data_IF_995783293675
#
_entry.id   IF_995783293675
#
_cell.length_a   1.000
_cell.length_b   1.000
_cell.length_c   1.000
_cell.angle_alpha   90.00
_cell.angle_beta   90.00
_cell.angle_gamma   90.00
#
_symmetry.space_group_name_H-M   'P 1'
#
loop_
_entity.id
_entity.type
_entity.pdbx_description
1 polymer ?
#
# COMPACT_ATOMS: atom_id res chain seq x y z
N UNK A 1 16.54 4.68 8.86
CA UNK A 1 15.60 5.82 9.10
C UNK A 1 15.78 6.66 7.97
N UNK A 2 14.82 6.82 6.97
CA UNK A 2 15.47 7.51 5.89
C UNK A 2 15.61 9.30 6.66
N UNK A 3 16.76 9.52 6.23
CA UNK A 3 16.97 11.57 6.15
C UNK A 3 16.62 11.81 5.05
N UNK A 4 15.68 13.04 5.87
CA UNK A 4 15.63 13.66 5.29
C UNK A 4 16.31 14.59 4.44
N UNK A 5 16.38 15.13 3.42
CA UNK A 5 17.34 15.55 2.40
C UNK A 5 16.86 17.10 2.28
N UNK A 6 15.80 17.43 2.82
CA UNK A 6 15.43 18.57 2.54
C UNK A 6 16.03 19.46 3.12
N UNK A 7 16.33 21.03 2.71
CA UNK A 7 17.05 22.10 3.30
C UNK A 7 15.77 22.99 4.03
N UNK A 8 15.62 22.54 5.26
CA UNK A 8 14.47 23.40 6.09
C UNK A 8 14.61 24.79 5.72
N UNK A 9 15.92 25.57 6.23
CA UNK A 9 16.17 26.92 5.73
C UNK A 9 15.70 27.36 4.55
N UNK A 10 15.71 26.59 3.61
CA UNK A 10 15.17 26.98 2.13
C UNK A 10 14.00 27.64 2.05
N UNK A 11 14.19 28.93 1.05
CA UNK A 11 12.88 29.70 0.57
C UNK A 11 11.63 28.90 -0.06
N UNK A 12 11.67 27.52 -0.48
CA UNK A 12 11.52 26.57 -1.24
C UNK A 12 10.78 25.66 0.05
N UNK A 13 10.81 25.71 1.37
CA UNK A 13 10.11 24.46 2.17
C UNK A 13 8.94 24.91 2.28
N UNK A 14 7.92 23.52 2.24
CA UNK A 14 6.58 24.05 2.35
C UNK A 14 6.05 22.74 3.77
N UNK A 15 5.25 23.48 4.28
CA UNK A 15 4.78 23.05 5.93
C UNK A 15 3.25 23.03 5.58
N UNK A 16 2.82 23.12 4.59
CA UNK A 16 1.69 22.68 4.52
C UNK A 16 0.81 22.53 3.16
N UNK A 17 -0.30 21.52 2.53
CA UNK A 17 -0.67 21.14 1.59
C UNK A 17 -2.18 20.92 1.78
N UNK A 18 -2.96 21.39 0.80
CA UNK A 18 -4.24 20.86 0.63
C UNK A 18 -4.29 19.65 0.12
N UNK A 19 -5.02 18.64 0.38
CA UNK A 19 -5.32 17.19 0.08
C UNK A 19 -5.77 17.17 -1.34
N UNK A 20 -7.40 18.34 -1.47
CA UNK A 20 -7.33 18.39 -2.52
C UNK A 20 -7.17 18.67 -3.94
N UNK A 21 -5.76 19.13 -3.67
CA UNK A 21 -4.95 19.52 -4.58
C UNK A 21 -4.07 18.37 -5.70
N UNK A 22 -4.24 17.51 -4.63
CA UNK A 22 -3.89 15.89 -5.59
C UNK A 22 -4.94 14.80 -5.44
N UNK A 23 -5.58 14.61 -6.63
CA UNK A 23 -6.86 14.38 -6.67
C UNK A 23 -6.27 12.45 -7.54
N UNK A 24 -5.48 11.46 -6.83
CA UNK A 24 -4.88 10.30 -7.19
C UNK A 24 -6.03 9.18 -8.14
N UNK A 25 -7.19 9.53 -7.56
CA UNK A 25 -7.93 8.17 -8.04
C UNK A 25 -9.53 9.15 -8.34
N UNK A 26 -10.03 9.16 -9.01
CA UNK A 26 -11.95 9.27 -9.02
C UNK A 26 -12.46 8.01 -9.80
N UNK A 27 -13.69 7.50 -9.12
CA UNK A 27 -14.45 6.65 -9.80
C UNK A 27 -15.75 7.43 -10.48
N UNK A 28 -16.39 8.44 -8.82
CA UNK A 28 -17.37 9.29 -9.01
C UNK A 28 -16.95 10.35 -7.90
N UNK A 29 -18.35 11.33 -7.74
CA UNK A 29 -17.84 12.21 -6.82
C UNK A 29 -17.88 12.10 -5.46
N UNK A 30 -18.41 10.70 -5.13
CA UNK A 30 -18.48 10.17 -3.67
C UNK A 30 -17.61 8.82 -3.18
N UNK A 31 -17.01 8.48 -4.52
CA UNK A 31 -15.85 7.66 -4.63
C UNK A 31 -14.50 7.85 -5.15
N UNK A 32 -13.56 8.67 -4.60
CA UNK A 32 -12.10 9.01 -4.84
C UNK A 32 -11.09 9.00 -3.61
N UNK A 33 -9.80 9.12 -4.15
CA UNK A 33 -8.81 9.21 -2.81
C UNK A 33 -8.21 10.43 -3.21
N UNK A 34 -7.67 11.23 -2.63
CA UNK A 34 -6.60 11.93 -2.12
C UNK A 34 -5.14 11.44 -1.89
N UNK A 35 -4.17 11.98 -3.01
CA UNK A 35 -2.74 11.46 -2.05
C UNK A 35 -1.99 12.60 -1.21
N UNK A 36 -1.12 12.52 -0.53
CA UNK A 36 0.29 13.54 -0.02
C UNK A 36 0.96 12.32 -0.14
N UNK A 37 2.15 13.35 -0.79
CA UNK A 37 3.46 12.20 -0.99
C UNK A 37 4.55 13.44 -0.54
N UNK A 38 5.96 13.37 -0.94
CA UNK A 38 7.11 13.85 -0.90
C UNK A 38 7.10 15.05 -1.98
N UNK A 39 6.38 14.40 -2.97
CA UNK A 39 6.24 15.15 -4.29
C UNK A 39 5.41 16.27 -4.08
N UNK A 40 4.05 15.99 -3.37
CA UNK A 40 3.44 17.45 -2.83
C UNK A 40 3.63 18.17 -1.92
N UNK A 41 4.30 18.11 -0.76
CA UNK A 41 4.93 18.48 0.13
C UNK A 41 6.25 18.11 0.73
N UNK A 42 7.40 18.80 0.16
CA UNK A 42 8.75 18.48 0.19
C UNK A 42 9.40 18.44 1.40
N UNK A 43 8.62 18.85 2.52
CA UNK A 43 8.97 18.90 4.23
C UNK A 43 8.55 17.33 5.22
N UNK A 44 7.83 16.26 3.85
CA UNK A 44 7.63 15.03 4.42
C UNK A 44 8.47 14.46 4.43
N UNK A 45 8.94 13.51 5.13
CA UNK A 45 9.94 12.82 5.67
C UNK A 45 9.51 11.30 5.61
N UNK A 46 9.79 10.15 6.16
CA UNK A 46 9.66 8.71 5.56
C UNK A 46 7.99 8.38 5.86
N UNK A 47 6.91 9.35 5.46
CA UNK A 47 5.66 9.06 5.23
C UNK A 47 4.38 9.90 4.54
N UNK A 48 3.77 9.07 3.77
CA UNK A 48 2.54 9.78 3.05
C UNK A 48 1.18 9.14 3.28
N UNK A 49 0.28 9.98 2.87
CA UNK A 49 -1.08 8.94 3.36
C UNK A 49 -2.12 9.41 1.67
N UNK A 50 -2.94 8.62 2.13
CA UNK A 50 -4.50 8.39 1.09
C UNK A 50 -5.45 8.29 1.84
N UNK A 51 -6.05 9.94 1.35
CA UNK A 51 -7.40 10.46 2.09
C UNK A 51 -8.44 10.01 1.30
N UNK A 52 -9.26 8.49 1.60
CA UNK A 52 -10.08 7.73 0.52
C UNK A 52 -11.83 8.01 1.20
N UNK A 53 -12.24 8.56 0.22
CA UNK A 53 -13.85 8.16 0.29
C UNK A 53 -14.64 7.12 -0.12
N UNK A 54 -15.38 6.77 0.08
CA UNK A 54 -16.33 5.73 -0.34
C UNK A 54 -17.76 5.26 0.20
N UNK A 55 -18.58 5.49 -0.55
CA UNK A 55 -20.00 4.74 -0.96
C UNK A 55 -20.23 3.02 -0.20
N UNK A 56 -20.91 2.89 0.86
CA UNK A 56 -21.40 1.52 0.91
C UNK A 56 -20.98 0.19 -0.34
N UNK A 57 -20.07 -0.65 0.09
CA UNK A 57 -20.02 -1.94 -1.05
C UNK A 57 -18.93 -1.24 -2.18
N UNK A 58 -18.57 -0.09 -1.92
CA UNK A 58 -16.93 -0.31 -2.55
C UNK A 58 -15.67 -0.45 -1.74
N UNK A 59 -15.03 -1.16 -2.81
CA UNK A 59 -14.11 -1.69 -2.53
C UNK A 59 -12.39 -1.09 -3.01
N UNK A 60 -12.02 -0.69 -1.96
CA UNK A 60 -10.57 -0.55 -1.87
C UNK A 60 -9.76 -2.17 -2.76
N UNK A 61 -9.61 -1.78 -3.98
CA UNK A 61 -9.50 -3.66 -4.00
C UNK A 61 -8.28 -3.60 -3.74
N UNK A 62 -8.10 -5.47 -4.05
CA UNK A 62 -7.14 -6.30 -3.12
C UNK A 62 -5.57 -6.25 -4.00
N UNK A 63 -4.78 -5.80 -3.10
CA UNK A 63 -3.46 -5.04 -3.27
C UNK A 63 -2.62 -5.65 -2.19
N UNK A 64 -1.18 -5.44 -2.65
CA UNK A 64 -0.08 -5.16 -1.59
C UNK A 64 0.63 -3.72 -1.34
N UNK A 65 1.35 -3.71 -0.93
CA UNK A 65 2.10 -2.70 -0.36
C UNK A 65 3.85 -3.07 -0.42
N UNK A 66 4.46 -3.43 -1.57
CA UNK A 66 5.69 -3.56 -1.37
C UNK A 66 6.25 -3.03 -0.73
N UNK A 67 6.80 -1.61 -0.57
CA UNK A 67 7.53 -0.74 -0.12
C UNK A 67 7.22 0.02 1.27
N UNK A 68 6.21 -0.10 1.55
CA UNK A 68 5.58 0.25 3.12
C UNK A 68 4.60 -0.08 3.71
N UNK A 69 4.57 -0.29 4.94
CA UNK A 69 3.28 -0.75 5.94
C UNK A 69 2.06 0.58 5.90
N UNK A 70 0.60 0.03 5.98
CA UNK A 70 -0.13 0.68 6.03
C UNK A 70 -1.11 0.99 7.42
N UNK A 71 -1.04 1.71 7.70
CA UNK A 71 -2.44 2.10 8.99
C UNK A 71 -3.56 3.04 8.36
N UNK A 72 -4.59 2.14 8.71
CA UNK A 72 -5.82 2.69 7.83
C UNK A 72 -7.00 3.25 9.26
N UNK A 73 -6.93 4.53 8.95
CA UNK A 73 -8.01 4.99 10.19
C UNK A 73 -9.35 5.30 10.06
N UNK A 74 -10.37 4.99 10.55
CA UNK A 74 -11.54 5.39 9.89
C UNK A 74 -11.78 6.68 10.85
N UNK A 75 -12.31 7.69 9.75
CA UNK A 75 -12.95 9.39 10.14
C UNK A 75 -14.27 9.41 10.43
N UNK A 76 -15.04 8.50 9.71
CA UNK A 76 -16.40 8.71 9.22
C UNK A 76 -16.98 7.61 8.39
N UNK A 77 -18.03 6.86 8.55
CA UNK A 77 -18.65 5.74 8.30
C UNK A 77 -18.21 4.61 8.76
N UNK A 78 -18.21 3.45 8.33
CA UNK A 78 -17.18 1.82 8.90
C UNK A 78 -16.99 1.30 7.67
N UNK A 79 -15.85 0.24 8.03
CA UNK A 79 -15.19 -0.39 7.20
C UNK A 79 -14.96 -1.75 7.55
N UNK A 80 -14.85 -2.87 6.40
CA UNK A 80 -14.01 -3.60 7.14
C UNK A 80 -12.34 -3.79 6.47
N UNK A 81 -11.56 -3.73 7.21
CA UNK A 81 -10.46 -4.13 6.44
C UNK A 81 -9.92 -5.33 6.53
N UNK A 82 -9.75 -6.10 5.61
CA UNK A 82 -9.21 -7.77 4.77
C UNK A 82 -7.95 -7.84 5.07
N UNK A 83 -7.35 -8.89 5.62
CA UNK A 83 -5.86 -9.05 5.29
C UNK A 83 -6.11 -10.27 5.49
N UNK A 84 -4.48 -11.38 4.31
CA UNK A 84 -4.23 -12.62 4.69
C UNK A 84 -2.97 -12.49 5.35
N UNK A 85 -3.16 -13.33 6.29
CA UNK A 85 -1.83 -13.62 7.23
C UNK A 85 -1.09 -14.25 6.28
N UNK A 86 0.05 -14.18 6.02
CA UNK A 86 1.06 -15.01 5.11
C UNK A 86 1.68 -16.13 5.67
N UNK A 87 1.16 -16.74 7.27
CA UNK A 87 1.90 -17.26 8.20
C UNK A 87 1.02 -18.28 8.59
N UNK A 88 -0.09 -17.92 8.86
CA UNK A 88 -1.45 -18.69 9.15
C UNK A 88 -1.91 -19.09 8.19
N UNK A 89 -2.06 -18.25 6.56
CA UNK A 89 -2.53 -18.29 5.28
C UNK A 89 -4.16 -18.19 5.84
N UNK A 90 -4.69 -17.55 6.66
CA UNK A 90 -6.04 -17.41 6.97
C UNK A 90 -6.21 -16.10 6.21
N UNK A 91 -7.47 -15.48 5.95
CA UNK A 91 -8.28 -14.35 5.44
C UNK A 91 -8.46 -14.48 7.25
N UNK A 92 -7.97 -13.02 7.51
CA UNK A 92 -9.22 -12.12 8.75
C UNK A 92 -9.58 -11.02 7.94
N UNK A 93 -10.86 -10.73 8.91
CA UNK A 93 -11.18 -9.33 9.04
C UNK A 93 -11.65 -8.58 10.08
N UNK A 94 -10.98 -6.90 10.38
CA UNK A 94 -11.00 -5.78 11.22
C UNK A 94 -12.05 -5.19 10.24
N UNK A 95 -13.35 -5.20 11.24
CA UNK A 95 -14.33 -3.96 11.27
C UNK A 95 -13.90 -2.83 12.18
N UNK A 96 -14.05 -1.58 11.13
CA UNK A 96 -13.53 -0.53 12.12
C UNK A 96 -14.78 0.65 11.82
N UNK A 97 -14.45 1.86 12.56
CA UNK A 97 -15.68 2.91 13.04
C UNK A 97 -14.96 4.33 13.51
N UNK A 98 -15.44 5.36 13.29
CA UNK A 98 -14.80 6.39 14.09
C UNK A 98 -14.06 6.39 14.99
N UNK A 99 -11.99 6.57 14.56
CA UNK A 99 -11.74 6.38 15.80
C UNK A 99 -10.95 5.11 16.34
N UNK A 100 -10.98 4.11 15.14
CA UNK A 100 -10.56 2.70 15.26
C UNK A 100 -9.62 2.88 14.41
N UNK A 101 -8.63 2.00 14.45
CA UNK A 101 -8.00 1.89 13.53
C UNK A 101 -7.66 0.46 12.98
N UNK A 102 -6.87 -0.23 11.75
CA UNK A 102 -6.34 -1.36 10.90
C UNK A 102 -4.67 -1.24 10.68
N UNK A 103 -3.59 -2.34 10.96
CA UNK A 103 -2.67 -2.18 10.69
C UNK A 103 -2.05 -3.05 9.70
N UNK A 104 -1.91 -3.02 8.87
CA UNK A 104 -1.00 -3.74 7.79
C UNK A 104 0.34 -3.74 7.51
N UNK A 105 1.15 -4.98 8.05
CA UNK A 105 2.19 -5.34 7.45
C UNK A 105 2.65 -4.75 5.71
N UNK A 106 3.76 -4.53 6.05
CA UNK A 106 4.42 -4.38 4.52
C UNK A 106 4.71 -5.30 3.98
N UNK A 107 4.10 -5.79 2.65
CA UNK A 107 3.77 -6.75 1.24
C UNK A 107 2.42 -7.88 1.52
N UNK A 108 1.93 -7.49 3.02
CA UNK A 108 0.56 -8.33 3.35
C UNK A 108 -0.44 -7.91 1.76
N UNK A 109 -1.00 -8.94 1.54
CA UNK A 109 -2.30 -8.93 0.68
C UNK A 109 -3.42 -8.35 1.28
N UNK A 110 -4.25 -7.26 1.13
CA UNK A 110 -5.04 -6.88 1.96
C UNK A 110 -6.21 -6.05 0.57
N UNK A 111 -7.33 -5.66 1.40
CA UNK A 111 -8.39 -4.79 0.60
C UNK A 111 -9.35 -4.65 2.01
N UNK A 112 -10.01 -2.82 1.25
CA UNK A 112 -11.08 -2.35 2.28
C UNK A 112 -12.30 -2.20 1.72
N UNK A 113 -13.55 -2.81 2.22
CA UNK A 113 -15.13 -2.58 2.08
C UNK A 113 -15.32 -1.61 3.03
N UNK A 114 -16.25 -0.67 2.39
CA UNK A 114 -16.87 0.33 3.01
C UNK A 114 -18.50 -0.48 3.02
N UNK A 115 -18.52 -0.54 4.65
CA UNK A 115 -19.83 -0.84 5.39
C UNK A 115 -21.33 0.30 5.42
N UNK A 116 -20.81 1.33 5.60
CA UNK A 116 -21.79 2.33 5.21
C UNK A 116 -21.54 3.53 4.04
N UNK A 117 -22.20 4.46 4.24
CA UNK A 117 -22.11 5.48 3.18
C UNK A 117 -21.74 6.36 3.80
N UNK A 118 -20.74 7.35 3.21
CA UNK A 118 -19.95 7.94 3.77
C UNK A 118 -18.98 8.26 4.64
N UNK A 119 -18.08 6.24 4.11
CA UNK A 119 -16.77 6.21 4.62
C UNK A 119 -15.92 6.98 4.53
N UNK A 120 -15.11 7.39 5.47
CA UNK A 120 -13.26 8.47 5.16
C UNK A 120 -13.15 7.64 5.90
N UNK A 121 -11.68 7.16 5.22
CA UNK A 121 -10.51 6.59 5.55
C UNK A 121 -9.35 7.35 5.46
N UNK A 122 -8.43 7.51 6.26
CA UNK A 122 -6.98 7.93 6.29
C UNK A 122 -6.23 6.67 6.14
N UNK A 123 -5.78 6.51 5.05
CA UNK A 123 -4.16 5.43 5.35
C UNK A 123 -3.34 5.67 5.11
N UNK A 124 -2.36 5.89 6.14
CA UNK A 124 -1.24 6.16 6.44
C UNK A 124 0.14 5.35 6.29
N UNK A 125 1.14 6.26 5.22
CA UNK A 125 2.08 4.49 5.11
C UNK A 125 3.22 5.19 5.60
N UNK A 126 4.66 4.25 5.83
CA UNK A 126 5.72 3.98 6.54
C UNK A 126 6.50 4.65 5.26
N UNK A 127 6.21 5.13 4.33
CA UNK A 127 7.20 5.66 2.96
C UNK A 127 6.72 6.89 2.11
N UNK A 128 7.86 7.70 1.96
CA UNK A 128 7.16 8.70 0.78
C UNK A 128 6.54 8.79 0.11
N UNK A 129 6.82 7.68 -0.53
CA UNK A 129 5.66 7.76 -1.73
C UNK A 129 5.15 5.82 -1.85
N UNK A 130 4.27 5.79 -1.84
CA UNK A 130 3.60 4.22 -1.55
C UNK A 130 3.20 3.47 -3.05
N UNK A 131 4.03 2.41 -3.03
CA UNK A 131 3.88 1.73 -4.07
C UNK A 131 3.14 1.00 -4.11
N UNK A 132 2.46 0.07 -5.06
CA UNK A 132 1.41 -1.14 -5.04
C UNK A 132 1.22 -1.73 -6.04
N UNK A 133 1.21 -3.18 -5.91
CA UNK A 133 0.78 -4.11 -6.96
C UNK A 133 -0.66 -4.80 -6.91
N UNK A 134 -1.98 -4.26 -8.21
CA UNK A 134 -2.93 -4.43 -7.73
C UNK A 134 -3.51 -5.46 -8.08
N UNK A 135 -4.30 -6.30 -7.83
CA UNK A 135 -4.93 -7.66 -7.98
C UNK A 135 -5.74 -7.39 -9.52
N UNK A 136 -6.25 -6.04 -9.90
CA UNK A 136 -6.27 -5.92 -11.34
C UNK A 136 -5.17 -6.50 -12.25
N UNK A 137 -4.22 -5.76 -11.81
CA UNK A 137 -3.33 -5.82 -12.73
C UNK A 137 -2.59 -7.14 -12.66
N UNK A 138 -2.31 -8.02 -11.81
CA UNK A 138 -2.17 -9.15 -11.01
C UNK A 138 -3.00 -9.91 -12.13
N UNK A 139 -4.31 -9.74 -12.27
CA UNK A 139 -5.21 -11.04 -13.30
C UNK A 139 -4.85 -10.86 -14.58
N UNK A 140 -4.98 -9.39 -15.05
CA UNK A 140 -4.54 -8.80 -16.23
C UNK A 140 -3.22 -9.13 -17.01
N UNK A 141 -2.25 -9.16 -16.28
CA UNK A 141 -1.09 -8.79 -16.45
C UNK A 141 -0.42 -10.14 -16.70
N UNK A 142 -0.77 -11.53 -15.87
CA UNK A 142 -0.46 -12.42 -15.94
C UNK A 142 -1.10 -13.27 -17.17
N UNK A 143 -0.27 -14.12 -17.89
CA UNK A 143 -0.95 -14.70 -19.15
C UNK A 143 -1.70 -15.48 -18.25
N UNK A 144 -3.26 -15.79 -19.41
CA UNK A 144 -3.86 -16.68 -19.36
C UNK A 144 -3.77 -18.21 -18.94
N UNK A 145 -2.58 -18.70 -20.35
CA UNK A 145 -2.10 -19.91 -20.28
C UNK A 145 -1.30 -19.99 -18.94
N UNK A 146 -0.40 -18.88 -18.22
CA UNK A 146 0.08 -19.49 -16.73
C UNK A 146 -0.75 -19.72 -15.68
N UNK A 147 -2.00 -19.28 -15.45
CA UNK A 147 -3.01 -19.12 -15.16
C UNK A 147 -3.56 -20.38 -14.74
N UNK A 148 -4.05 -21.25 -16.21
CA UNK A 148 -4.54 -22.20 -16.47
C UNK A 148 -3.61 -23.65 -16.13
N UNK A 149 -2.35 -23.15 -16.78
CA UNK A 149 -1.13 -24.73 -16.30
C UNK A 149 -0.77 -24.40 -15.00
N UNK A 150 -1.19 -23.37 -14.28
CA UNK A 150 -0.54 -23.73 -12.26
C UNK A 150 -2.31 -24.25 -11.58
N UNK A 151 -3.01 -23.80 -12.38
CA UNK A 151 -4.33 -24.35 -11.64
C UNK A 151 -4.66 -25.37 -12.08
N UNK A 152 -4.50 -26.18 -13.06
CA UNK A 152 -5.58 -27.38 -13.90
C UNK A 152 -6.76 -26.27 -14.23
N UNK A 153 -6.72 -25.35 -14.97
CA UNK A 153 -7.86 -24.42 -15.48
C UNK A 153 -8.13 -24.45 -16.82
N UNK A 154 -9.51 -24.29 -17.59
CA UNK A 154 -9.23 -23.80 -18.71
C UNK A 154 -8.99 -23.13 -19.35
N UNK A 155 -7.79 -22.66 -20.19
CA UNK A 155 -7.37 -21.20 -20.77
C UNK A 155 -8.30 -20.43 -21.27
N UNK A 156 -9.43 -20.77 -21.73
CA UNK A 156 -10.41 -19.98 -22.62
C UNK A 156 -11.62 -19.33 -21.71
N UNK A 157 -11.79 -20.36 -20.53
CA UNK A 157 -12.73 -19.77 -19.46
C UNK A 157 -11.79 -18.82 -18.69
N UNK A 158 -10.41 -18.66 -18.22
CA UNK A 158 -9.73 -17.68 -17.61
C UNK A 158 -9.39 -16.62 -18.32
N UNK A 159 -9.23 -16.53 -20.20
CA UNK A 159 -9.15 -15.34 -20.39
C UNK A 159 -10.69 -14.85 -20.66
N UNK A 160 -11.54 -15.37 -20.77
CA UNK A 160 -12.69 -14.49 -20.93
C UNK A 160 -13.43 -14.28 -19.62
N UNK A 161 -13.11 -14.82 -18.77
CA UNK A 161 -12.93 -14.41 -17.08
C UNK A 161 -12.65 -13.19 -16.51
N UNK A 162 -11.68 -12.75 -17.04
CA UNK A 162 -10.67 -11.80 -16.75
C UNK A 162 -10.38 -10.59 -17.74
N UNK A 163 -10.85 -11.27 -19.30
CA UNK A 163 -11.23 -10.06 -20.37
C UNK A 163 -11.27 -8.70 -19.65
N UNK A 164 -13.01 -8.47 -18.94
CA UNK A 164 -13.09 -7.19 -18.60
C UNK A 164 -12.40 -6.57 -17.81
N UNK A 165 -11.29 -6.91 -17.28
CA UNK A 165 -10.61 -6.50 -16.27
C UNK A 165 -9.28 -5.67 -17.34
N UNK A 166 -9.33 -4.30 -17.88
CA UNK A 166 -8.63 -3.81 -18.80
C UNK A 166 -7.59 -2.77 -18.20
N UNK A 167 -8.04 -2.04 -17.16
CA UNK A 167 -7.09 -1.55 -16.28
C UNK A 167 -6.72 -1.41 -14.82
N UNK A 168 -6.30 -1.01 -14.06
CA UNK A 168 -6.34 -0.69 -13.04
C UNK A 168 -7.29 -0.29 -11.99
N UNK A 169 -7.96 -1.13 -11.16
CA UNK A 169 -9.39 -0.59 -10.94
C UNK A 169 -9.45 0.35 -9.39
N UNK A 170 -8.49 0.47 -8.89
CA UNK A 170 -8.22 1.14 -7.32
C UNK A 170 -9.54 1.00 -6.54
N UNK A 171 -10.56 1.62 -7.10
CA UNK A 171 -12.04 1.49 -6.24
C UNK A 171 -13.11 0.50 -7.45
N UNK A 172 -13.18 -0.42 -6.55
CA UNK A 172 -14.36 -1.74 -7.42
C UNK A 172 -15.68 -1.24 -7.05
N UNK A 173 -17.04 -1.87 -7.27
CA UNK A 173 -16.79 -2.30 -8.52
C UNK A 173 -16.68 -1.14 -9.65
N UNK A 174 -16.48 -1.18 -10.74
CA UNK A 174 -16.39 -0.23 -12.08
C UNK A 174 -18.03 0.21 -11.89
N UNK A 175 -18.54 1.43 -12.68
CA UNK A 175 -19.85 2.13 -12.88
C UNK A 175 -20.68 1.42 -13.23
N UNK A 176 -20.20 0.56 -14.22
CA UNK A 176 -20.94 -0.34 -14.94
C UNK A 176 -21.32 -1.65 -15.01
N UNK A 177 -20.97 -1.67 -13.70
CA UNK A 177 -21.17 -3.57 -13.15
C UNK A 177 -21.99 -3.31 -13.06
N UNK A 178 -23.38 -4.29 -13.81
CA UNK A 178 -24.52 -4.81 -13.42
C UNK A 178 -25.05 -5.55 -12.13
N UNK A 179 -23.24 -6.00 -11.91
CA UNK A 179 -23.38 -7.40 -10.72
C UNK A 179 -22.95 -6.73 -9.62
N UNK A 180 -22.90 -5.29 -9.01
CA UNK A 180 -21.56 -5.11 -8.04
C UNK A 180 -22.54 -4.91 -6.75
N UNK A 181 -23.71 -5.66 -6.89
CA UNK A 181 -24.80 -5.64 -5.53
C UNK A 181 -24.58 -6.54 -4.72
N UNK A 182 -23.70 -7.48 -5.11
CA UNK A 182 -23.56 -8.43 -4.00
C UNK A 182 -22.27 -8.61 -3.04
N UNK A 183 -21.62 -7.78 -3.32
CA UNK A 183 -20.00 -7.23 -2.31
C UNK A 183 -20.79 -6.62 -1.20
N UNK A 184 -21.86 -5.42 -1.26
CA UNK A 184 -22.59 -4.91 0.20
C UNK A 184 -23.21 -5.77 0.78
N UNK A 185 -23.88 -6.91 0.80
CA UNK A 185 -24.29 -7.93 1.78
C UNK A 185 -23.45 -8.69 1.99
N UNK A 186 -21.96 -8.82 1.56
CA UNK A 186 -20.98 -9.94 2.13
C UNK A 186 -20.38 -9.10 3.22
N UNK A 187 -20.12 -7.12 3.26
CA UNK A 187 -19.76 -6.56 3.93
C UNK A 187 -20.38 -6.40 5.16
N UNK A 188 -21.69 -6.17 4.76
CA UNK A 188 -23.12 -6.11 6.21
C UNK A 188 -22.95 -7.76 6.96
N UNK A 189 -22.47 -8.80 6.15
CA UNK A 189 -22.27 -9.98 6.78
C UNK A 189 -21.28 -10.08 7.87
N UNK A 190 -19.79 -9.57 7.16
CA UNK A 190 -18.59 -9.37 8.09
C UNK A 190 -18.72 -8.64 9.08
N UNK A 191 -18.83 -7.49 8.62
CA UNK A 191 -19.26 -6.59 9.78
C UNK A 191 -20.47 -6.77 10.67
N UNK A 192 -21.08 -7.39 10.72
CA UNK A 192 -21.63 -8.37 11.92
C UNK A 192 -21.36 -9.35 12.53
N UNK A 193 -20.14 -10.22 12.21
CA UNK A 193 -19.11 -11.07 12.74
C UNK A 193 -18.51 -10.06 14.14
N UNK A 194 -18.38 -10.77 15.64
CA UNK A 194 -17.89 -10.63 16.12
C UNK A 194 -16.30 -10.54 15.52
N UNK A 195 -15.28 -9.14 16.12
CA UNK A 195 -13.56 -9.56 15.36
C UNK A 195 -13.59 -10.59 15.93
N UNK A 196 -12.60 -11.03 14.93
CA UNK A 196 -12.07 -12.75 15.25
C UNK A 196 -10.97 -12.28 16.32
N UNK A 197 -11.22 -12.43 17.48
CA UNK A 197 -10.07 -11.86 18.68
C UNK A 197 -8.77 -11.65 18.70
N UNK A 198 -8.09 -10.60 18.35
CA UNK A 198 -6.60 -10.59 19.00
C UNK A 198 -7.57 -10.58 20.34
N UNK A 199 -6.58 -11.79 20.74
CA UNK A 199 -6.64 -12.21 22.49
C UNK A 199 -6.43 -10.48 22.94
N UNK A 200 -7.08 -10.20 23.31
CA UNK A 200 -6.12 -9.20 24.57
C UNK A 200 -4.85 -9.52 25.01
N UNK A 201 -4.02 -9.00 24.95
CA UNK A 201 -2.90 -9.47 25.50
C UNK A 201 -2.89 -8.91 26.88
N UNK A 202 -2.41 -10.43 27.48
CA UNK A 202 -2.71 -10.48 29.06
C UNK A 202 -1.60 -8.86 29.40
N UNK A 203 -2.77 -8.20 30.60
CA UNK A 203 -2.34 -6.79 30.91
C UNK A 203 -0.86 -7.19 31.41
N UNK A 204 0.27 -6.26 30.73
CA UNK A 204 1.70 -5.89 31.48
C UNK A 204 1.90 -6.19 32.99
N UNK A 205 2.04 -6.80 34.00
CA UNK A 205 2.70 -6.61 34.86
C UNK A 205 3.73 -6.02 35.06
N UNK A 206 3.47 -4.38 35.56
CA UNK A 206 3.97 -3.35 35.98
C UNK A 206 5.74 -4.75 36.78
N UNK A 207 6.41 -4.30 36.37
CA UNK A 207 7.27 -5.67 37.05
C UNK A 207 8.28 -6.18 36.33
N UNK A 208 7.73 -7.29 35.60
CA UNK A 208 8.45 -8.28 34.54
C UNK A 208 9.07 -8.16 33.51
N UNK A 209 10.57 -8.69 33.57
CA UNK A 209 11.02 -8.35 32.08
C UNK A 209 10.19 -9.30 30.92
N UNK A 210 10.25 -8.20 29.91
CA UNK A 210 9.47 -8.51 28.65
C UNK A 210 9.66 -9.47 28.08
N UNK A 211 9.97 -11.17 28.26
CA UNK A 211 10.30 -12.56 27.51
C UNK A 211 9.64 -11.99 25.79
N UNK A 212 10.79 -11.56 25.40
CA UNK A 212 10.03 -11.24 23.67
C UNK A 212 9.92 -12.27 23.47
N UNK A 213 8.49 -12.68 22.99
CA UNK A 213 8.32 -13.55 21.95
C UNK A 213 9.61 -13.49 20.64
N UNK A 214 10.38 -14.43 20.91
CA UNK A 214 11.37 -14.58 19.43
C UNK A 214 10.73 -14.58 18.28
N UNK A 215 10.59 -13.24 17.70
CA UNK A 215 10.63 -13.09 16.18
C UNK A 215 11.68 -13.81 15.69
N UNK A 216 12.36 -15.02 14.91
CA UNK A 216 13.34 -15.06 14.83
C UNK A 216 13.98 -14.02 14.25
N UNK A 217 14.88 -13.30 14.83
CA UNK A 217 15.72 -12.43 14.22
C UNK A 217 16.09 -12.39 12.76
N UNK A 218 14.65 -12.14 12.26
CA UNK A 218 15.42 -11.08 10.51
C UNK A 218 16.55 -10.42 10.91
N UNK A 219 17.50 -10.87 10.88
CA UNK A 219 18.81 -10.35 10.52
C UNK A 219 18.44 -9.50 9.32
N UNK A 220 18.62 -8.38 9.97
CA UNK A 220 18.58 -7.18 7.94
C UNK A 220 19.79 -8.10 7.36
N UNK A 221 19.19 -9.00 6.73
CA UNK A 221 20.04 -9.47 5.05
C UNK A 221 20.18 -8.20 4.55
N UNK A 222 21.80 -7.81 4.46
CA UNK A 222 22.29 -6.66 3.85
C UNK A 222 22.19 -6.55 2.19
N UNK A 223 20.71 -6.05 2.23
CA UNK A 223 20.18 -6.44 0.43
C UNK A 223 20.38 -5.37 -0.05
N UNK A 224 21.24 -4.08 0.16
CA UNK A 224 21.73 -2.57 0.47
C UNK A 224 23.09 -2.19 -0.04
N UNK A 225 23.95 -3.48 0.05
CA UNK A 225 25.27 -2.87 -0.64
C UNK A 225 26.46 -3.58 -1.74
N UNK A 226 25.15 -4.20 -2.83
CA UNK A 226 25.72 -4.88 -4.12
C UNK A 226 25.38 -3.71 -5.16
N UNK A 227 25.03 -2.59 -5.14
CA UNK A 227 24.69 -1.97 -6.12
C UNK A 227 26.18 -0.41 -6.24
N UNK A 228 26.07 -0.25 -5.47
CA UNK A 228 27.63 1.35 -5.27
C UNK A 228 29.21 0.98 -4.76
N UNK A 229 29.59 -0.49 -5.14
CA UNK A 229 30.28 -0.68 -4.87
C UNK A 229 31.50 -1.24 -6.15
N UNK A 230 31.23 -0.55 -7.20
CA UNK A 230 32.58 -0.43 -8.42
C UNK A 230 32.30 0.78 -9.23
N UNK A 231 32.53 2.14 -8.58
CA UNK A 231 33.09 2.76 -10.01
C UNK A 231 33.91 3.91 -8.60
N UNK A 232 35.60 3.63 -7.99
CA UNK A 232 36.24 5.05 -7.77
C UNK A 232 37.57 4.32 -8.06
N UNK A 233 37.90 3.88 -9.52
CA UNK A 233 39.48 3.95 -10.09
C UNK A 233 40.02 5.11 -10.02
N UNK A 234 41.15 5.15 -9.63
CA UNK A 234 41.24 6.88 -9.78
C UNK A 234 42.01 7.00 -11.52
N UNK A 235 41.98 8.20 -11.61
CA UNK A 235 43.16 7.95 -12.87
C UNK A 235 44.24 7.96 -12.85
N UNK A 236 44.92 7.30 -13.60
CA UNK A 236 46.45 7.42 -13.81
C UNK A 236 46.72 8.89 -13.82
N UNK A 237 47.81 9.15 -13.62
CA UNK A 237 48.81 10.07 -14.16
C UNK A 237 49.18 10.55 -16.02
N UNK A 238 48.71 11.11 -16.80
CA UNK A 238 49.21 11.29 -17.69
C UNK A 238 49.89 12.16 -17.71
N UNK A 239 51.70 11.79 -18.04
CA UNK A 239 52.81 12.41 -18.14
C UNK A 239 52.39 13.81 -19.08
N UNK A 240 52.94 15.10 -18.41
CA UNK A 240 53.00 15.95 -19.57
C UNK A 240 54.35 15.28 -20.61
N UNK A 241 54.13 15.74 -21.57
CA UNK A 241 55.54 15.51 -22.66
C UNK A 241 55.57 17.62 -22.70
N UNK A 242 56.61 17.74 -23.23
CA UNK A 242 56.76 19.49 -23.31
C UNK A 242 56.54 19.77 -24.95
N UNK A 243 55.91 20.08 -25.50
CA UNK A 243 55.60 20.71 -26.64
C UNK A 243 56.73 21.92 -27.06
N UNK A 244 58.32 21.71 -27.74
CA UNK A 244 58.79 22.28 -28.48
C UNK A 244 58.38 23.39 -29.47
N UNK A 245 58.48 24.62 -29.20
CA UNK A 245 58.25 25.39 -30.57
C UNK A 245 58.87 25.38 -31.63
N UNK A 246 58.46 25.82 -33.07
CA UNK A 246 59.17 26.49 -34.27
C UNK A 246 57.69 27.10 -34.82
N UNK A 247 58.47 27.92 -35.28
CA UNK A 247 58.02 29.48 -36.48
C UNK A 247 56.85 29.52 -36.77
#
# INVERSE_FOLDING_TARGET
>A
MAISYMDYASPNAQFTFDLKNDLFFKKDDRNYINRLSIKDLNTLGNYSLLDIFLTTGNVVEPHIHQNASELVYCISGSAVVSLINPFSLKLMNFPIKPGQVANIPQGWWHYEIAAEDNTHLLAIFDAPIPEAIFGSDILRLTPASVWAHSYCLDEAQVKATFAPIQETAYIGPPKNCKKGQQVAAHSARIGSQPAQHAQAAPPVQAGQPVQGYGYPAYAPQAYGQAYYGQQAGAPQGYGQQPYGGRA
#
